data_IF_233749864608
#
_entry.id   IF_233749864608
#
_cell.length_a   1.000
_cell.length_b   1.000
_cell.length_c   1.000
_cell.angle_alpha   90.00
_cell.angle_beta   90.00
_cell.angle_gamma   90.00
#
_symmetry.space_group_name_H-M   'P 1'
#
loop_
_entity.id
_entity.type
_entity.pdbx_description
1 polymer ?
#
# COMPACT_ATOMS: atom_id res chain seq x y z
N UNK A 1 29.82 66.84 12.97
CA UNK A 1 29.86 64.96 12.78
C UNK A 1 28.05 65.30 12.49
N UNK A 2 27.71 64.43 10.71
CA UNK A 2 25.97 63.73 10.91
C UNK A 2 26.47 62.51 11.26
N UNK A 3 25.34 62.44 12.31
CA UNK A 3 24.91 61.24 13.10
C UNK A 3 23.78 60.57 11.80
N UNK A 4 24.19 59.11 11.13
CA UNK A 4 23.53 58.56 9.94
C UNK A 4 22.56 57.64 10.94
N UNK A 5 21.41 57.55 10.87
CA UNK A 5 20.84 57.04 11.34
C UNK A 5 20.30 55.73 10.53
N UNK A 6 20.80 54.14 10.62
CA UNK A 6 20.63 53.72 10.03
C UNK A 6 19.26 52.66 10.29
N UNK A 7 18.64 52.66 9.79
CA UNK A 7 17.58 52.03 9.26
C UNK A 7 17.21 50.81 8.99
N UNK A 8 17.83 49.59 9.79
CA UNK A 8 17.44 48.65 8.75
C UNK A 8 16.03 47.80 8.88
N UNK A 9 15.63 48.12 7.48
CA UNK A 9 14.37 47.45 6.81
C UNK A 9 14.59 45.76 6.99
N UNK A 10 14.03 45.23 8.34
CA UNK A 10 13.47 44.38 8.11
C UNK A 10 12.63 44.05 7.88
N UNK A 11 12.47 43.16 6.23
CA UNK A 11 11.75 42.89 5.64
C UNK A 11 10.88 41.37 6.57
N UNK A 12 9.72 41.87 7.08
CA UNK A 12 8.82 40.58 7.14
C UNK A 12 8.12 40.35 5.95
N UNK A 13 9.12 38.82 5.36
CA UNK A 13 8.71 38.12 4.69
C UNK A 13 7.41 37.30 5.36
N UNK A 14 6.24 37.40 4.78
CA UNK A 14 5.09 36.11 5.67
C UNK A 14 5.55 35.13 5.96
N UNK A 15 5.73 34.43 6.91
CA UNK A 15 6.19 33.00 6.95
C UNK A 15 5.05 32.32 6.98
N UNK A 16 5.48 31.11 5.53
CA UNK A 16 4.88 30.38 5.33
C UNK A 16 4.32 29.29 6.05
N UNK A 17 3.29 28.15 6.41
CA UNK A 17 3.01 27.45 6.70
C UNK A 17 3.94 26.19 6.56
N UNK A 18 3.91 25.24 7.00
CA UNK A 18 4.57 24.12 6.37
C UNK A 18 3.91 23.54 5.78
N UNK A 19 4.18 22.92 4.24
CA UNK A 19 3.19 22.01 3.59
C UNK A 19 2.39 21.00 4.26
N UNK A 20 1.74 21.05 4.20
CA UNK A 20 0.77 19.84 4.53
C UNK A 20 0.27 18.41 3.60
N UNK A 21 1.38 17.70 3.90
CA UNK A 21 1.47 16.46 3.02
C UNK A 21 0.26 15.60 4.05
N UNK A 22 -0.45 14.91 3.23
CA UNK A 22 -1.86 14.00 3.34
C UNK A 22 -1.80 12.27 2.09
N UNK A 23 -1.10 11.52 3.01
CA UNK A 23 -1.27 10.39 2.17
C UNK A 23 -2.57 9.63 2.07
N UNK A 24 -2.77 9.23 0.48
CA UNK A 24 -3.94 8.91 0.12
C UNK A 24 -4.11 7.85 0.99
N UNK A 25 -3.74 6.60 0.80
CA UNK A 25 -4.22 5.11 1.88
C UNK A 25 -4.62 5.53 3.25
N UNK A 26 -4.29 7.00 4.12
CA UNK A 26 -4.55 7.64 5.28
C UNK A 26 -5.78 7.55 5.84
N UNK A 27 -6.36 8.22 4.05
CA UNK A 27 -8.26 8.88 4.55
C UNK A 27 -8.52 7.70 5.34
N UNK A 28 -9.21 8.77 6.41
CA UNK A 28 -10.50 8.47 7.15
C UNK A 28 -11.66 7.05 6.74
N UNK A 29 -11.89 8.02 5.49
CA UNK A 29 -12.91 6.89 4.97
C UNK A 29 -12.57 6.96 3.73
N UNK A 30 -12.44 5.29 2.86
CA UNK A 30 -12.11 5.34 1.77
C UNK A 30 -13.48 5.40 0.76
N UNK A 31 -14.66 5.40 1.45
CA UNK A 31 -15.70 5.09 0.77
C UNK A 31 -16.01 4.07 -0.40
N UNK A 32 -15.76 4.03 -1.67
CA UNK A 32 -15.80 3.20 -2.12
C UNK A 32 -14.48 3.07 -3.27
N UNK A 33 -13.51 3.50 -2.88
CA UNK A 33 -12.26 3.66 -3.30
C UNK A 33 -11.58 2.48 -2.89
N UNK A 34 -10.52 1.81 -2.92
CA UNK A 34 -10.01 0.49 -2.95
C UNK A 34 -8.39 1.30 -2.25
N UNK A 35 -8.19 0.60 -1.65
CA UNK A 35 -6.55 1.02 -1.24
C UNK A 35 -5.58 -0.51 -2.01
N UNK A 36 -4.96 -0.06 -2.82
CA UNK A 36 -4.31 -0.66 -3.67
C UNK A 36 -2.96 -0.81 -2.95
N UNK A 37 -2.31 -2.41 -2.85
CA UNK A 37 -0.86 -2.92 -2.13
C UNK A 37 -0.30 -3.76 -2.72
N UNK A 38 -0.70 -3.99 -3.80
CA UNK A 38 -0.54 -5.23 -4.64
C UNK A 38 0.71 -4.95 -5.52
N UNK A 39 0.60 -3.90 -5.95
CA UNK A 39 1.92 -3.28 -6.88
C UNK A 39 2.80 -2.40 -6.57
N UNK A 40 3.03 -2.14 -5.05
CA UNK A 40 3.53 -1.00 -4.49
C UNK A 40 4.87 -1.01 -5.27
N UNK A 41 5.60 -2.36 -5.48
CA UNK A 41 6.67 -2.03 -5.60
C UNK A 41 7.22 -1.62 -6.91
N UNK A 42 5.98 -1.74 -8.48
CA UNK A 42 6.04 -1.23 -9.15
C UNK A 42 5.78 0.27 -9.37
N UNK A 43 4.86 0.77 -8.44
CA UNK A 43 4.13 2.00 -8.51
C UNK A 43 5.00 2.86 -7.59
N UNK A 44 5.39 2.07 -6.43
CA UNK A 44 6.51 2.93 -6.05
C UNK A 44 5.83 3.45 -4.45
N UNK A 45 4.68 3.32 -4.27
CA UNK A 45 3.83 3.40 -3.37
C UNK A 45 2.25 2.97 -2.71
N UNK A 46 1.74 2.45 -1.57
CA UNK A 46 0.31 2.29 -1.77
C UNK A 46 -0.52 3.62 -2.12
N UNK A 47 -1.65 3.46 -3.07
CA UNK A 47 -2.89 4.24 -2.98
C UNK A 47 -3.91 3.70 -3.67
N UNK A 48 -4.72 5.05 -3.28
CA UNK A 48 -6.37 4.79 -3.67
C UNK A 48 -6.78 4.78 -4.68
N UNK A 49 -7.46 3.79 -5.05
CA UNK A 49 -7.84 3.23 -6.60
C UNK A 49 -9.29 3.39 -6.64
N UNK A 50 -10.01 4.13 -7.56
CA UNK A 50 -11.40 4.14 -8.14
C UNK A 50 -11.85 2.85 -8.55
N UNK A 51 -11.95 1.55 -8.47
CA UNK A 51 -12.37 0.30 -8.68
C UNK A 51 -13.82 0.23 -8.74
N UNK A 52 -14.46 0.82 -9.76
CA UNK A 52 -16.18 0.80 -9.78
C UNK A 52 -16.52 0.06 -10.89
N UNK A 53 -15.61 -0.84 -11.91
CA UNK A 53 -15.91 -1.57 -13.20
C UNK A 53 -16.86 -0.32 -13.89
N UNK A 54 -16.75 0.49 -14.11
CA UNK A 54 -17.34 1.49 -14.87
C UNK A 54 -18.78 2.42 -14.53
N UNK A 55 -19.35 1.97 -13.31
CA UNK A 55 -19.40 2.71 -11.96
C UNK A 55 -18.97 3.48 -11.10
N UNK A 56 -19.16 4.94 -11.10
CA UNK A 56 -18.86 5.94 -9.76
C UNK A 56 -18.75 5.74 -8.52
N UNK A 57 -17.69 5.31 -7.50
CA UNK A 57 -17.55 5.00 -6.50
C UNK A 57 -18.13 5.99 -5.73
N UNK A 58 -18.57 5.44 -3.92
CA UNK A 58 -18.40 6.39 -3.12
C UNK A 58 -17.03 7.33 -2.80
N UNK A 59 -17.54 8.79 -2.24
CA UNK A 59 -16.87 9.15 -2.54
C UNK A 59 -15.77 8.65 -0.95
N UNK A 60 -14.33 8.94 -1.21
CA UNK A 60 -13.02 9.10 -0.13
C UNK A 60 -13.13 10.52 0.56
N UNK A 61 -12.98 10.32 1.99
CA UNK A 61 -12.36 11.50 2.29
C UNK A 61 -11.99 11.48 4.09
N UNK A 62 -11.32 12.56 4.09
CA UNK A 62 -10.61 13.31 5.44
C UNK A 62 -10.96 14.01 5.97
N UNK A 63 -10.08 14.11 6.88
CA UNK A 63 -9.99 15.89 7.31
C UNK A 63 -8.26 16.34 7.81
N UNK A 64 -8.16 17.64 7.45
CA UNK A 64 -6.81 17.87 8.67
C UNK A 64 -7.30 19.20 9.09
N UNK A 65 -6.36 19.71 10.01
CA UNK A 65 -6.17 21.12 10.15
C UNK A 65 -5.11 21.81 9.73
N UNK A 66 -4.90 23.19 9.01
CA UNK A 66 -4.67 23.84 8.60
C UNK A 66 -4.83 25.38 9.00
N UNK A 67 -3.72 25.85 9.55
CA UNK A 67 -3.90 27.74 9.06
C UNK A 67 -4.91 28.21 8.06
N UNK A 68 -5.63 29.23 8.85
CA UNK A 68 -6.05 30.31 7.70
C UNK A 68 -5.28 30.87 6.89
N UNK A 69 -5.91 30.77 5.18
CA UNK A 69 -5.05 30.49 4.21
C UNK A 69 -5.68 30.52 3.01
N UNK A 70 -5.08 31.03 1.80
CA UNK A 70 -5.20 30.37 0.67
C UNK A 70 -3.68 29.65 0.02
N UNK A 71 -4.47 28.40 -0.26
CA UNK A 71 -3.36 27.01 -0.11
C UNK A 71 -3.64 26.78 -1.76
N UNK A 72 -2.66 26.23 -2.77
CA UNK A 72 -2.35 25.41 -3.76
C UNK A 72 -2.79 23.89 -3.43
N UNK A 73 -3.18 22.84 -3.82
CA UNK A 73 -3.15 22.03 -4.09
C UNK A 73 -2.78 21.42 -5.21
N UNK A 74 -1.61 20.14 -4.63
CA UNK A 74 -1.23 19.34 -5.57
C UNK A 74 -1.81 17.52 -5.58
N UNK A 75 -2.28 16.91 -6.22
CA UNK A 75 -2.32 15.62 -6.29
C UNK A 75 -1.47 14.78 -7.21
N UNK A 76 -0.92 13.70 -6.84
CA UNK A 76 -0.04 12.75 -7.35
C UNK A 76 -0.85 11.92 -7.80
N UNK A 77 -1.05 11.64 -8.92
CA UNK A 77 -1.68 11.01 -9.76
C UNK A 77 -0.82 10.38 -10.83
N UNK A 78 -2.11 9.34 -11.64
CA UNK A 78 -1.49 8.74 -12.84
C UNK A 78 -2.53 8.69 -13.56
N UNK A 79 -1.94 8.73 -15.12
CA UNK A 79 -2.96 8.52 -16.00
C UNK A 79 -2.96 6.81 -16.37
N UNK A 80 -3.28 5.86 -16.15
CA UNK A 80 -3.02 4.55 -16.42
C UNK A 80 -2.72 4.15 -17.68
N UNK A 81 -3.79 5.05 -18.61
CA UNK A 81 -3.52 4.46 -20.12
C UNK A 81 -2.49 5.38 -20.92
N UNK A 82 -1.87 6.64 -20.22
CA UNK A 82 -0.82 6.97 -20.41
C UNK A 82 0.50 6.78 -21.45
N UNK A 83 0.64 5.27 -20.42
CA UNK A 83 2.14 4.81 -20.89
C UNK A 83 1.79 4.87 -22.54
N UNK A 84 0.31 4.32 -23.14
CA UNK A 84 0.11 3.66 -24.39
C UNK A 84 -0.65 4.71 -25.32
N UNK A 85 -0.44 5.78 -25.01
CA UNK A 85 -0.88 6.55 -25.71
C UNK A 85 -2.24 6.41 -26.09
N UNK A 86 -3.22 5.67 -25.68
CA UNK A 86 -4.31 5.19 -26.02
C UNK A 86 -5.48 6.78 -25.27
N UNK A 87 -6.25 6.53 -26.59
CA UNK A 87 -7.37 7.58 -26.06
C UNK A 87 -8.25 7.36 -25.10
N UNK A 88 -8.66 9.23 -24.45
CA UNK A 88 -8.84 8.62 -23.32
C UNK A 88 -8.54 9.44 -22.07
N UNK A 89 -9.27 9.03 -21.02
CA UNK A 89 -8.19 8.34 -19.62
C UNK A 89 -9.79 8.35 -18.41
N UNK A 90 -9.39 6.76 -18.64
CA UNK A 90 -10.63 6.56 -18.11
C UNK A 90 -10.04 6.42 -16.18
N UNK A 91 -9.51 6.96 -15.76
CA UNK A 91 -8.92 7.02 -14.21
C UNK A 91 -9.10 8.60 -13.81
N UNK A 92 -10.22 9.12 -14.40
CA UNK A 92 -10.52 10.64 -13.85
C UNK A 92 -11.18 10.73 -12.65
N UNK A 93 -10.81 12.05 -11.78
CA UNK A 93 -11.35 12.17 -10.62
C UNK A 93 -11.31 13.81 -9.93
N UNK A 94 -12.14 14.50 -9.10
CA UNK A 94 -12.07 15.28 -8.96
C UNK A 94 -11.34 15.85 -7.26
N UNK A 95 -11.12 16.43 -6.58
CA UNK A 95 -10.89 17.15 -5.42
C UNK A 95 -12.26 18.10 -4.58
N UNK A 96 -12.55 17.80 -3.81
CA UNK A 96 -13.32 18.84 -3.23
C UNK A 96 -12.53 19.40 -1.96
N UNK A 97 -12.51 20.58 -1.30
CA UNK A 97 -12.12 21.11 0.24
C UNK A 97 -13.77 21.94 0.81
N UNK A 98 -13.58 21.27 1.83
CA UNK A 98 -15.04 21.90 2.57
C UNK A 98 -16.17 21.65 1.90
N UNK A 99 -16.23 21.11 0.74
CA UNK A 99 -17.42 20.88 -0.07
C UNK A 99 -17.45 21.20 -1.38
N UNK A 100 -16.15 22.42 -1.17
CA UNK A 100 -16.05 23.14 -2.58
C UNK A 100 -15.23 22.39 -3.39
N UNK A 101 -15.96 21.90 -4.74
CA UNK A 101 -15.04 21.07 -6.01
C UNK A 101 -14.40 22.27 -6.61
N UNK A 102 -13.21 21.82 -6.45
CA UNK A 102 -11.84 22.22 -7.88
C UNK A 102 -12.20 22.17 -9.16
N UNK A 103 -12.47 23.10 -9.79
CA UNK A 103 -12.00 23.42 -11.63
C UNK A 103 -10.92 22.64 -12.15
N UNK A 104 -10.59 21.76 -11.53
CA UNK A 104 -9.75 20.36 -12.47
C UNK A 104 -9.97 19.12 -11.83
N UNK A 105 -9.86 18.45 -13.27
CA UNK A 105 -10.18 17.18 -13.34
C UNK A 105 -8.65 16.70 -12.90
N UNK A 106 -7.92 15.42 -12.13
CA UNK A 106 -7.01 14.82 -11.81
C UNK A 106 -6.70 13.39 -12.67
N UNK A 107 -5.99 13.45 -13.31
CA UNK A 107 -5.37 11.51 -13.28
C UNK A 107 -5.57 11.95 -14.90
N UNK A 108 -5.92 12.82 -15.79
CA UNK A 108 -6.26 12.88 -16.92
C UNK A 108 -5.09 12.55 -18.06
N UNK A 109 -3.75 13.41 -17.10
CA UNK A 109 -2.78 13.40 -18.52
C UNK A 109 -1.49 12.51 -17.44
N UNK A 110 -0.40 12.95 -18.38
CA UNK A 110 0.70 11.81 -18.21
C UNK A 110 1.48 11.08 -18.63
N UNK A 111 2.29 10.46 -18.60
CA UNK A 111 2.54 8.74 -19.01
C UNK A 111 2.93 8.42 -17.75
N UNK A 112 3.26 8.84 -16.46
CA UNK A 112 3.67 8.19 -15.35
C UNK A 112 3.39 8.74 -14.13
N UNK A 113 3.29 8.68 -12.89
CA UNK A 113 2.82 9.30 -11.67
C UNK A 113 3.33 10.71 -11.56
N UNK A 114 2.69 11.98 -11.57
CA UNK A 114 3.01 12.99 -11.86
C UNK A 114 2.30 14.07 -10.41
N UNK A 115 2.53 15.01 -10.32
CA UNK A 115 2.38 15.72 -9.44
C UNK A 115 0.90 16.93 -10.14
N UNK A 116 -0.08 16.95 -10.52
CA UNK A 116 -1.04 17.80 -10.69
C UNK A 116 -1.25 19.00 -9.45
N UNK A 117 -1.78 20.08 -10.32
CA UNK A 117 -1.74 21.71 -9.54
C UNK A 117 -3.26 21.66 -9.90
N UNK A 118 -4.03 22.60 -8.47
CA UNK A 118 -5.34 22.88 -9.02
C UNK A 118 -5.10 24.13 -7.24
N UNK A 119 -6.12 24.69 -7.41
CA UNK A 119 -6.80 26.06 -6.72
C UNK A 119 -6.10 27.54 -7.26
N UNK A 120 -6.03 27.87 -6.22
CA UNK A 120 -5.81 27.92 -4.73
C UNK A 120 -7.53 28.20 -4.10
N UNK A 121 -7.44 27.78 -2.69
CA UNK A 121 -8.52 27.58 -2.07
C UNK A 121 -8.31 28.10 -0.81
N UNK A 122 -9.61 28.76 -0.01
CA UNK A 122 -9.49 29.77 1.03
C UNK A 122 -9.27 28.14 1.82
N UNK A 123 -9.11 28.03 2.92
CA UNK A 123 -8.67 27.41 4.00
C UNK A 123 -8.62 28.12 5.71
N UNK A 124 -9.34 27.64 6.47
CA UNK A 124 -9.42 28.09 7.63
C UNK A 124 -9.83 27.34 8.91
N UNK A 125 -8.74 26.42 9.14
CA UNK A 125 -9.23 25.50 10.63
C UNK A 125 -9.04 24.28 10.05
N UNK A 126 -9.87 23.76 10.58
CA UNK A 126 -10.43 22.39 10.42
C UNK A 126 -11.07 21.93 8.84
N UNK A 127 -10.17 21.26 8.00
CA UNK A 127 -10.43 21.03 6.39
C UNK A 127 -11.19 19.77 6.07
N UNK A 128 -12.11 19.54 6.00
CA UNK A 128 -12.69 17.92 5.11
C UNK A 128 -11.89 18.26 3.06
N UNK A 129 -11.26 17.04 2.71
CA UNK A 129 -10.86 16.76 1.56
C UNK A 129 -11.42 15.88 1.32
N UNK A 130 -11.86 15.31 0.46
CA UNK A 130 -12.75 14.44 -0.37
C UNK A 130 -12.26 14.20 -1.96
N UNK A 131 -12.30 13.12 -2.46
CA UNK A 131 -11.98 12.44 -3.86
C UNK A 131 -13.32 12.00 -4.42
N UNK A 132 -13.38 12.83 -5.53
CA UNK A 132 -14.70 12.43 -6.21
C UNK A 132 -14.53 11.55 -7.65
N UNK A 133 -14.71 10.36 -7.51
CA UNK A 133 -14.35 9.52 -8.74
C UNK A 133 -15.15 10.08 -9.87
N UNK A 134 -15.38 10.07 -10.97
CA UNK A 134 -15.86 10.51 -12.37
C UNK A 134 -16.39 9.62 -13.01
N UNK A 135 -15.71 7.88 -13.10
CA UNK A 135 -15.57 7.31 -14.37
C UNK A 135 -15.88 5.96 -14.14
N UNK A 136 -15.46 5.47 -12.63
CA UNK A 136 -15.41 4.21 -12.29
C UNK A 136 -14.20 3.59 -12.82
N UNK A 137 -13.13 3.75 -13.77
CA UNK A 137 -11.79 3.20 -13.66
C UNK A 137 -10.80 3.82 -13.51
N UNK A 138 -10.81 2.93 -12.04
CA UNK A 138 -9.39 2.95 -11.97
C UNK A 138 -8.83 4.39 -11.55
N UNK A 139 -9.70 5.70 -11.34
CA UNK A 139 -8.86 6.88 -10.32
C UNK A 139 -7.63 6.32 -9.68
N UNK A 140 -6.35 6.93 -9.65
CA UNK A 140 -5.42 6.76 -8.69
C UNK A 140 -4.94 8.11 -8.28
N UNK A 141 -4.51 7.79 -7.14
CA UNK A 141 -3.52 8.93 -6.08
C UNK A 141 -3.35 8.38 -4.69
N UNK A 142 -2.04 8.67 -4.65
CA UNK A 142 -1.37 8.19 -3.70
C UNK A 142 -1.32 9.49 -2.29
N UNK A 143 -1.05 10.81 -3.25
CA UNK A 143 -0.85 11.76 -1.76
C UNK A 143 -1.47 12.73 -2.28
N UNK A 144 -2.04 13.92 -1.45
CA UNK A 144 -1.98 15.22 -1.74
C UNK A 144 -1.50 15.95 -0.92
N UNK A 145 -0.84 17.29 -1.66
CA UNK A 145 -0.31 18.17 -0.61
C UNK A 145 -0.75 19.65 -0.67
N UNK A 146 -1.00 20.61 0.05
CA UNK A 146 -1.50 21.51 0.96
C UNK A 146 -0.12 22.92 0.87
N UNK A 147 -0.05 23.67 0.06
CA UNK A 147 0.95 24.61 0.21
C UNK A 147 -0.04 26.27 0.15
N UNK A 148 0.94 27.26 1.31
CA UNK A 148 0.52 28.47 0.89
C UNK A 148 1.70 29.07 -0.11
N UNK A 149 2.34 28.31 -0.29
CA UNK A 149 3.38 29.10 -1.31
C UNK A 149 3.41 28.81 -2.64
N UNK A 150 3.18 29.80 -3.03
CA UNK A 150 2.65 29.60 -4.87
C UNK A 150 3.59 29.11 -5.26
N UNK A 151 4.84 28.99 -5.04
CA UNK A 151 6.23 28.99 -5.82
C UNK A 151 6.94 27.07 -5.27
N UNK A 152 6.07 26.78 -4.66
CA UNK A 152 6.57 25.49 -4.30
C UNK A 152 6.03 24.32 -4.73
N UNK A 153 6.86 23.36 -4.98
CA UNK A 153 6.29 22.13 -5.91
C UNK A 153 7.48 20.96 -4.99
N UNK A 154 5.90 19.74 -4.99
CA UNK A 154 6.39 18.74 -4.21
C UNK A 154 7.41 18.16 -5.12
N UNK A 155 8.29 17.12 -4.09
CA UNK A 155 9.11 15.64 -4.73
C UNK A 155 8.14 14.69 -3.75
N UNK A 156 8.98 13.34 -4.02
CA UNK A 156 8.54 12.17 -3.28
C UNK A 156 9.53 12.13 -1.92
N UNK A 157 10.91 13.06 -2.30
CA UNK A 157 11.56 12.84 -1.38
C UNK A 157 11.66 13.82 -0.15
N UNK A 158 10.53 14.68 0.07
CA UNK A 158 9.90 15.46 1.01
C UNK A 158 8.91 14.87 2.27
N UNK A 159 8.48 13.57 1.59
CA UNK A 159 7.21 12.85 2.19
C UNK A 159 7.86 12.85 4.15
N UNK A 160 9.31 12.42 4.05
CA UNK A 160 9.73 12.19 5.36
C UNK A 160 9.36 13.29 6.34
N UNK A 161 9.96 14.37 5.73
CA UNK A 161 10.06 15.28 6.38
C UNK A 161 8.93 16.19 6.22
N UNK A 162 7.84 16.26 5.72
CA UNK A 162 6.60 16.67 5.90
C UNK A 162 5.43 16.26 6.38
N UNK A 163 5.98 14.63 6.55
CA UNK A 163 4.99 13.66 8.01
C UNK A 163 5.91 13.37 9.06
N UNK A 164 6.92 14.38 9.68
CA UNK A 164 7.60 14.11 10.83
C UNK A 164 8.17 12.66 11.16
N UNK A 165 8.47 12.58 9.90
CA UNK A 165 9.16 10.90 9.97
C UNK A 165 10.65 10.62 10.81
N UNK A 166 10.42 9.55 11.33
CA UNK A 166 11.94 9.53 12.17
C UNK A 166 12.92 9.09 10.92
N UNK A 167 14.42 9.54 11.03
CA UNK A 167 15.14 9.27 9.65
C UNK A 167 15.45 7.32 10.09
N UNK A 168 15.02 7.13 10.73
CA UNK A 168 15.16 5.94 10.67
C UNK A 168 13.47 4.78 11.97
N UNK A 169 13.58 4.13 11.13
CA UNK A 169 12.43 2.95 11.62
C UNK A 169 12.48 2.17 12.74
N UNK A 170 11.73 2.88 13.99
CA UNK A 170 11.70 2.37 14.82
C UNK A 170 12.09 0.69 14.89
N UNK A 171 12.50 0.26 16.03
CA UNK A 171 13.16 -1.44 15.78
C UNK A 171 12.19 -2.26 17.01
N UNK A 172 11.84 -3.40 16.46
CA UNK A 172 11.07 -4.12 17.25
C UNK A 172 12.15 -4.83 18.27
N UNK A 173 11.28 -5.25 19.41
CA UNK A 173 12.45 -6.41 20.28
C UNK A 173 12.61 -7.82 19.31
N UNK A 174 13.82 -8.41 19.23
CA UNK A 174 14.07 -9.23 18.41
C UNK A 174 13.14 -10.97 18.71
N UNK A 175 13.05 -11.30 17.38
CA UNK A 175 12.27 -12.57 17.21
C UNK A 175 13.41 -13.05 17.04
N UNK A 176 12.93 -14.46 17.32
CA UNK A 176 13.65 -16.35 17.22
C UNK A 176 13.84 -15.93 15.50
N UNK A 177 12.08 -16.48 14.38
CA UNK A 177 11.65 -15.66 13.03
C UNK A 177 10.99 -14.58 12.87
N UNK A 178 11.13 -14.37 11.86
CA UNK A 178 11.01 -13.44 11.20
C UNK A 178 9.95 -13.75 9.37
N UNK A 179 8.62 -13.89 10.02
CA UNK A 179 8.12 -14.88 7.89
C UNK A 179 7.84 -13.39 7.51
N UNK A 180 7.68 -13.29 6.35
CA UNK A 180 7.39 -12.11 5.58
C UNK A 180 6.35 -12.69 4.09
N UNK A 181 4.66 -12.58 4.16
CA UNK A 181 4.01 -13.11 3.48
C UNK A 181 2.83 -13.87 4.11
N UNK A 182 1.81 -13.58 4.01
CA UNK A 182 0.36 -14.32 4.60
C UNK A 182 -0.26 -15.13 3.49
N UNK A 183 0.42 -15.52 2.61
CA UNK A 183 0.24 -16.92 1.99
C UNK A 183 0.00 -18.31 2.42
N UNK A 184 -0.29 -19.34 2.09
CA UNK A 184 -0.33 -20.63 2.59
C UNK A 184 0.99 -20.89 3.04
N UNK A 185 2.28 -20.42 2.69
CA UNK A 185 3.84 -20.75 2.64
C UNK A 185 3.89 -20.14 4.14
N UNK A 186 4.11 -18.90 4.38
CA UNK A 186 3.99 -18.03 5.35
C UNK A 186 3.27 -18.66 6.55
N UNK A 187 2.11 -18.79 6.17
CA UNK A 187 1.13 -19.03 7.57
C UNK A 187 1.70 -20.48 8.13
N UNK A 188 1.64 -21.38 7.38
CA UNK A 188 2.61 -22.53 7.33
C UNK A 188 3.90 -22.71 8.04
N UNK A 189 4.95 -21.56 7.83
CA UNK A 189 5.87 -21.12 8.05
C UNK A 189 6.16 -20.91 9.65
N UNK A 190 5.32 -19.81 9.80
CA UNK A 190 4.77 -19.12 11.10
C UNK A 190 3.88 -19.77 12.08
N UNK A 191 2.76 -20.82 11.50
CA UNK A 191 2.30 -21.85 12.39
C UNK A 191 3.24 -22.93 13.07
N UNK A 192 4.41 -23.91 12.06
CA UNK A 192 5.04 -24.10 12.61
C UNK A 192 6.17 -23.95 13.57
N UNK A 193 7.00 -22.57 13.37
CA UNK A 193 7.73 -21.99 14.22
C UNK A 193 7.06 -21.64 15.57
N UNK A 194 6.32 -21.36 15.22
CA UNK A 194 5.26 -21.10 17.14
C UNK A 194 4.87 -22.23 17.84
N UNK A 195 4.73 -23.51 17.27
CA UNK A 195 4.61 -24.45 17.83
C UNK A 195 6.00 -25.27 18.28
N UNK A 196 7.16 -25.05 17.45
CA UNK A 196 8.04 -25.14 17.94
C UNK A 196 8.72 -24.64 19.04
N UNK A 197 8.00 -23.37 19.78
CA UNK A 197 8.19 -22.88 20.65
C UNK A 197 9.05 -21.40 20.35
N UNK A 198 9.43 -21.35 18.80
CA UNK A 198 9.99 -20.11 18.34
C UNK A 198 9.18 -18.40 18.95
N UNK A 199 9.65 -17.41 19.47
CA UNK A 199 8.99 -16.04 19.27
C UNK A 199 8.84 -15.11 17.30
N UNK A 200 7.75 -15.63 17.08
CA UNK A 200 7.43 -15.30 15.37
C UNK A 200 6.68 -13.99 15.25
N UNK A 201 7.51 -13.01 14.45
CA UNK A 201 6.69 -12.40 13.69
C UNK A 201 6.03 -12.23 12.51
N UNK A 202 5.23 -12.52 12.42
CA UNK A 202 4.24 -12.72 10.61
C UNK A 202 3.50 -11.30 10.21
N UNK A 203 4.59 -10.98 9.02
CA UNK A 203 4.40 -10.10 8.30
C UNK A 203 3.32 -10.25 7.38
N UNK A 204 2.37 -9.73 6.71
CA UNK A 204 1.69 -9.87 5.62
C UNK A 204 1.18 -8.02 5.37
N UNK A 205 1.12 -7.71 3.80
CA UNK A 205 1.31 -6.43 3.41
C UNK A 205 -0.47 -6.36 3.15
N UNK A 206 -1.21 -7.10 3.59
CA UNK A 206 -2.80 -6.67 3.39
C UNK A 206 -3.18 -6.95 4.60
N UNK A 207 -4.80 -6.41 4.46
CA UNK A 207 -5.18 -6.76 5.71
C UNK A 207 -6.29 -7.97 5.74
N UNK A 208 -5.49 -9.23 5.18
CA UNK A 208 -6.18 -10.38 5.15
C UNK A 208 -5.29 -11.15 4.85
N UNK A 209 -4.99 -12.49 5.52
CA UNK A 209 -4.14 -13.85 5.22
C UNK A 209 -4.73 -15.06 4.42
N UNK A 210 -3.86 -15.68 3.45
CA UNK A 210 -4.14 -16.99 2.68
C UNK A 210 -3.21 -16.38 1.25
N UNK A 211 -2.59 -15.35 0.95
CA UNK A 211 -2.24 -14.77 -0.31
C UNK A 211 -3.64 -14.91 -1.18
N UNK A 212 -2.81 -15.81 -2.39
CA UNK A 212 -4.04 -15.86 -2.94
C UNK A 212 -5.36 -16.58 -2.80
N UNK A 213 -4.98 -17.29 -1.88
CA UNK A 213 -6.09 -17.91 -1.44
C UNK A 213 -6.54 -16.87 -0.54
N UNK A 214 -6.94 -15.83 -0.42
CA UNK A 214 -7.73 -14.86 0.53
C UNK A 214 -9.01 -14.56 -0.67
N UNK A 215 -9.88 -13.82 0.25
CA UNK A 215 -11.25 -13.36 -0.34
C UNK A 215 -10.71 -12.28 -1.18
N UNK A 216 -9.54 -11.97 -1.26
CA UNK A 216 -9.43 -10.92 -2.32
C UNK A 216 -8.67 -11.20 -3.78
N UNK A 217 -8.50 -12.35 -3.92
CA UNK A 217 -7.98 -13.03 -5.03
C UNK A 217 -8.77 -14.16 -5.72
N UNK A 218 -9.37 -14.93 -4.19
CA UNK A 218 -9.97 -16.14 -4.11
C UNK A 218 -9.35 -17.36 -5.76
N UNK A 219 -8.17 -17.96 -5.03
CA UNK A 219 -7.20 -19.27 -5.77
C UNK A 219 -7.03 -20.03 -4.42
N UNK A 220 -8.57 -20.93 -4.89
CA UNK A 220 -9.03 -21.79 -4.18
C UNK A 220 -7.46 -22.74 -3.39
N UNK A 221 -7.64 -23.18 -2.12
CA UNK A 221 -7.12 -24.77 -1.30
C UNK A 221 -7.25 -26.27 -2.10
N UNK A 222 -6.89 -26.38 -3.57
CA UNK A 222 -7.19 -27.24 -3.95
C UNK A 222 -5.65 -27.76 -3.72
N UNK A 223 -4.64 -28.05 -3.14
CA UNK A 223 -3.41 -28.97 -3.15
C UNK A 223 -3.81 -30.91 -2.84
N UNK A 224 -3.18 -31.34 -4.22
CA UNK A 224 -3.18 -32.60 -3.38
C UNK A 224 -2.45 -32.96 -2.01
N UNK A 225 -2.81 -32.54 -1.58
CA UNK A 225 -1.93 -33.07 0.26
C UNK A 225 -1.78 -34.27 0.67
N UNK A 226 -1.42 -34.82 1.82
CA UNK A 226 -2.00 -36.36 1.94
C UNK A 226 -1.33 -37.43 1.86
N UNK A 227 -1.48 -36.96 0.21
CA UNK A 227 -1.25 -38.32 -0.66
C UNK A 227 0.02 -39.66 -0.36
N UNK A 228 -0.59 -40.96 -1.05
CA UNK A 228 0.58 -41.74 -0.83
C UNK A 228 1.80 -41.52 0.24
N UNK A 229 2.93 -41.69 0.12
CA UNK A 229 4.01 -41.81 1.05
C UNK A 229 4.18 -40.52 2.06
N UNK A 230 3.53 -39.78 1.92
CA UNK A 230 3.44 -38.50 2.72
C UNK A 230 1.95 -37.70 3.37
N UNK A 231 1.54 -38.77 4.24
CA UNK A 231 0.34 -38.84 4.51
C UNK A 231 0.47 -37.29 5.82
N UNK A 232 1.06 -37.05 6.28
CA UNK A 232 1.35 -35.89 7.26
C UNK A 232 1.53 -34.40 6.40
N UNK A 233 2.04 -34.58 5.30
CA UNK A 233 2.11 -33.82 4.43
C UNK A 233 0.64 -32.91 3.98
N UNK A 234 1.05 -31.22 4.89
CA UNK A 234 -0.37 -30.17 4.82
C UNK A 234 -0.86 -30.20 5.69
N UNK A 235 -0.60 -31.12 6.92
CA UNK A 235 -1.40 -31.44 8.34
C UNK A 235 -2.05 -29.47 8.61
N UNK A 236 -1.08 -28.84 8.68
CA UNK A 236 -1.16 -27.36 9.24
C UNK A 236 -2.02 -26.83 8.16
N UNK A 237 -1.34 -27.25 6.81
CA UNK A 237 -2.76 -26.07 5.47
C UNK A 237 -4.29 -26.75 5.78
N UNK A 238 -4.24 -27.92 5.99
CA UNK A 238 -5.65 -28.16 6.53
C UNK A 238 -6.38 -27.44 7.58
N UNK A 239 -5.50 -27.27 8.71
CA UNK A 239 -6.80 -26.77 9.72
C UNK A 239 -7.46 -25.48 9.41
N UNK A 240 -6.64 -24.96 7.85
CA UNK A 240 -7.19 -23.31 7.43
C UNK A 240 -7.43 -23.10 6.01
N UNK A 241 -7.64 -24.71 5.46
CA UNK A 241 -7.93 -24.02 3.81
C UNK A 241 -9.69 -23.99 3.61
N UNK A 242 -9.52 -23.41 2.51
CA UNK A 242 -11.15 -22.44 2.63
C UNK A 242 -11.95 -23.15 2.14
N UNK A 243 -11.62 -24.48 1.84
CA UNK A 243 -12.81 -25.27 1.32
C UNK A 243 -14.02 -24.52 -0.35
N UNK A 244 -13.52 -23.66 -0.14
CA UNK A 244 -14.33 -22.79 -1.24
C UNK A 244 -15.06 -23.38 -2.72
N UNK A 245 -16.02 -23.30 -2.97
CA UNK A 245 -17.17 -24.15 -4.39
C UNK A 245 -16.30 -24.19 -5.22
N UNK A 246 -15.64 -22.75 -5.49
CA UNK A 246 -14.46 -22.37 -7.06
C UNK A 246 -13.70 -21.65 -6.57
N UNK A 247 -12.90 -21.35 -8.10
CA UNK A 247 -12.00 -20.25 -8.06
C UNK A 247 -12.21 -19.40 -9.58
N UNK A 248 -12.79 -17.93 -9.15
CA UNK A 248 -13.17 -17.43 -8.07
C UNK A 248 -14.24 -18.10 -7.77
N UNK A 249 -14.40 -18.00 -6.58
CA UNK A 249 -15.85 -18.20 -5.84
C UNK A 249 -17.18 -17.12 -6.41
N UNK A 250 -18.22 -17.73 -5.88
CA UNK A 250 -19.64 -17.06 -5.86
C UNK A 250 -19.63 -15.96 -5.02
N UNK A 251 -18.64 -15.93 -3.93
CA UNK A 251 -18.87 -15.83 -2.72
C UNK A 251 -17.31 -15.78 -2.15
N UNK A 252 -17.03 -14.03 -1.63
CA UNK A 252 -15.55 -14.19 -1.45
C UNK A 252 -15.52 -14.81 0.58
N UNK A 253 -16.36 -15.19 0.87
CA UNK A 253 -16.46 -15.19 2.18
C UNK A 253 -16.35 -16.61 2.02
N UNK A 254 -16.46 -17.60 0.97
CA UNK A 254 -15.73 -18.82 0.69
C UNK A 254 -14.46 -19.52 1.11
N UNK A 255 -13.77 -17.94 1.05
CA UNK A 255 -12.16 -18.02 1.39
C UNK A 255 -12.06 -18.03 2.99
N UNK A 256 -13.00 -17.94 3.45
CA UNK A 256 -12.52 -18.43 5.20
C UNK A 256 -11.39 -17.30 5.80
N UNK A 257 -11.48 -16.14 5.43
CA UNK A 257 -9.93 -15.15 6.17
C UNK A 257 -10.43 -15.49 7.64
N UNK A 258 -11.40 -15.06 7.76
CA UNK A 258 -11.44 -15.52 9.56
C UNK A 258 -10.76 -16.94 10.24
N UNK A 259 -11.20 -17.55 9.60
CA UNK A 259 -10.56 -19.13 10.02
C UNK A 259 -9.11 -18.92 9.92
N UNK A 260 -8.71 -17.80 8.21
CA UNK A 260 -6.88 -18.00 8.78
C UNK A 260 -6.49 -17.36 9.82
N UNK A 261 -6.94 -16.18 9.79
CA UNK A 261 -6.91 -15.05 10.86
C UNK A 261 -6.88 -16.11 12.32
N UNK A 262 -7.94 -16.38 12.67
CA UNK A 262 -8.11 -16.93 14.24
C UNK A 262 -7.33 -18.13 14.31
N UNK A 263 -6.51 -18.54 13.21
CA UNK A 263 -5.68 -20.24 13.44
C UNK A 263 -4.22 -19.74 13.72
N UNK A 264 -3.80 -18.75 13.26
CA UNK A 264 -3.10 -17.59 13.51
C UNK A 264 -2.81 -17.20 15.02
N UNK A 265 -4.21 -16.27 15.37
CA UNK A 265 -3.96 -16.03 16.46
C UNK A 265 -3.94 -17.01 17.67
N UNK A 266 -4.75 -17.99 17.52
CA UNK A 266 -4.53 -19.55 18.54
C UNK A 266 -3.19 -19.28 18.99
N UNK A 267 -1.93 -19.14 18.20
CA UNK A 267 -0.72 -19.47 18.44
C UNK A 267 -0.17 -18.61 19.81
N UNK A 268 0.14 -18.86 20.48
CA UNK A 268 0.62 -17.47 21.99
C UNK A 268 2.03 -17.04 21.32
N UNK A 269 2.49 -17.30 20.41
CA UNK A 269 4.05 -16.67 19.74
C UNK A 269 4.46 -15.99 18.91
N UNK A 270 3.08 -16.14 17.86
CA UNK A 270 3.00 -15.37 16.96
C UNK A 270 2.50 -14.11 17.36
N UNK A 271 3.50 -13.42 16.96
CA UNK A 271 2.76 -11.38 16.90
C UNK A 271 2.33 -10.99 15.47
N UNK A 272 1.16 -10.88 14.75
CA UNK A 272 0.54 -10.63 13.30
C UNK A 272 0.89 -9.49 13.68
N UNK A 273 1.43 -9.13 11.90
CA UNK A 273 1.44 -7.77 11.39
C UNK A 273 1.00 -7.75 10.13
N UNK A 274 -0.28 -7.21 10.36
CA UNK A 274 -1.11 -6.77 8.63
C UNK A 274 -0.93 -5.43 8.40
N UNK A 275 -1.57 -5.55 7.18
CA UNK A 275 -1.21 -4.19 6.23
C UNK A 275 0.31 -3.92 6.25
N UNK A 276 1.44 -4.85 6.23
CA UNK A 276 2.54 -4.09 6.67
C UNK A 276 3.55 -5.19 5.16
N UNK A 277 3.83 -3.84 4.36
CA UNK A 277 4.66 -3.78 3.54
C UNK A 277 6.18 -4.05 3.62
N UNK A 278 7.23 -5.38 3.38
CA UNK A 278 8.66 -5.03 3.62
C UNK A 278 9.11 -4.69 2.12
N UNK A 279 9.57 -3.58 2.68
CA UNK A 279 10.55 -3.07 1.45
C UNK A 279 11.78 -2.56 1.24
N UNK A 280 12.30 -3.06 2.67
CA UNK A 280 14.10 -3.15 2.43
C UNK A 280 14.56 -4.09 3.82
N UNK A 281 15.83 -4.35 3.64
CA UNK A 281 16.05 -5.09 4.09
C UNK A 281 17.63 -4.78 4.75
N UNK A 282 18.11 -4.85 6.32
CA UNK A 282 19.18 -4.46 6.76
C UNK A 282 19.97 -5.60 6.99
N UNK A 283 21.44 -5.75 6.37
CA UNK A 283 22.19 -7.19 7.34
C UNK A 283 23.36 -6.65 8.11
N UNK A 284 23.83 -7.50 8.67
CA UNK A 284 24.58 -7.53 9.69
C UNK A 284 26.16 -6.56 9.28
N UNK A 285 27.01 -6.36 9.98
CA UNK A 285 28.52 -5.57 9.97
C UNK A 285 29.26 -6.48 8.79
N UNK A 286 29.40 -7.96 9.21
CA UNK A 286 29.72 -8.81 8.04
C UNK A 286 28.89 -9.04 6.67
N UNK A 287 28.33 -8.55 6.65
CA UNK A 287 27.26 -8.66 4.97
C UNK A 287 27.10 -10.19 4.98
N UNK A 288 26.91 -11.53 5.57
CA UNK A 288 26.39 -11.85 5.44
C UNK A 288 25.17 -12.61 5.76
N UNK A 289 24.29 -12.25 6.78
CA UNK A 289 23.38 -12.30 7.46
C UNK A 289 22.11 -11.43 7.64
N UNK A 290 20.46 -11.61 7.47
CA UNK A 290 20.09 -10.17 7.47
C UNK A 290 19.84 -10.49 9.24
N UNK A 291 19.73 -8.76 9.89
CA UNK A 291 19.49 -8.45 10.65
C UNK A 291 18.15 -8.25 11.02
N UNK A 292 17.63 -7.71 9.91
CA UNK A 292 16.17 -7.11 9.75
C UNK A 292 15.53 -7.09 8.84
N UNK A 293 14.00 -6.93 8.71
CA UNK A 293 13.29 -6.46 7.72
C UNK A 293 12.81 -5.07 7.75
N UNK A 294 12.58 -4.33 6.96
CA UNK A 294 12.04 -2.78 7.09
C UNK A 294 10.56 -2.54 6.41
N UNK A 295 9.78 -2.87 7.34
CA UNK A 295 7.94 -2.76 7.31
C UNK A 295 7.29 -1.83 6.56
N UNK A 296 6.74 -0.69 6.36
CA UNK A 296 6.01 -0.08 5.83
C UNK A 296 4.60 -0.48 5.94
N UNK A 297 3.91 -0.18 7.01
CA UNK A 297 2.52 -0.07 7.36
C UNK A 297 1.57 0.74 6.20
N UNK A 298 0.60 0.04 5.63
CA UNK A 298 0.10 0.66 3.84
C UNK A 298 -0.66 1.68 4.37
N UNK A 299 -1.53 1.43 5.63
CA UNK A 299 -2.28 2.61 5.73
C UNK A 299 -2.09 4.19 6.85
N UNK A 300 -1.13 3.60 7.23
CA UNK A 300 -0.68 4.65 8.50
C UNK A 300 0.55 5.64 7.72
N UNK A 301 1.31 4.72 6.67
CA UNK A 301 2.27 5.16 6.40
C UNK A 301 3.88 4.80 7.29
N UNK A 302 3.64 4.31 8.22
CA UNK A 302 4.85 4.29 9.70
C UNK A 302 5.45 3.55 9.16
N UNK A 303 6.99 3.22 9.59
CA UNK A 303 7.60 2.64 9.11
C UNK A 303 8.24 1.64 10.33
N UNK A 304 8.69 0.31 10.57
CA UNK A 304 8.62 -0.26 11.43
C UNK A 304 9.75 -1.28 11.38
N UNK A 305 10.88 -1.31 11.92
CA UNK A 305 11.91 -2.23 11.65
C UNK A 305 11.88 -3.57 12.65
N UNK A 306 11.62 -5.20 11.76
CA UNK A 306 11.62 -6.21 12.76
C UNK A 306 12.91 -6.91 12.40
N UNK A 307 13.65 -6.77 13.47
CA UNK A 307 14.93 -7.63 14.28
C UNK A 307 14.81 -9.17 14.44
N UNK A 308 15.30 -10.08 13.73
CA UNK A 308 15.42 -11.31 14.13
C UNK A 308 16.43 -12.26 13.94
N UNK A 309 16.49 -13.44 14.29
CA UNK A 309 17.60 -14.18 14.10
C UNK A 309 17.37 -15.34 12.53
N UNK A 310 16.49 -14.87 12.31
CA UNK A 310 15.93 -16.08 10.85
C UNK A 310 14.85 -15.69 10.26
N UNK A 311 14.80 -15.71 9.03
CA UNK A 311 13.79 -15.04 8.07
C UNK A 311 13.37 -16.03 7.37
N UNK A 312 12.13 -16.03 6.53
CA UNK A 312 11.61 -16.59 5.96
C UNK A 312 11.06 -15.63 5.41
N UNK A 313 11.65 -16.17 3.74
CA UNK A 313 10.42 -15.22 2.35
C UNK A 313 9.70 -16.43 2.21
N UNK A 314 8.18 -15.46 1.87
CA UNK A 314 7.22 -16.13 1.61
C UNK A 314 6.58 -14.80 0.62
N UNK A 315 7.14 -13.87 0.42
CA UNK A 315 6.44 -12.62 -1.04
C UNK A 315 5.48 -13.07 -2.02
N UNK A 316 5.68 -14.85 -2.32
CA UNK A 316 5.58 -15.35 -3.81
C UNK A 316 6.79 -14.73 -4.60
N UNK A 317 7.42 -13.69 -4.52
CA UNK A 317 8.37 -12.59 -5.76
C UNK A 317 9.76 -13.29 -5.17
N UNK A 318 9.78 -13.73 -3.89
CA UNK A 318 11.18 -13.76 -3.41
C UNK A 318 11.45 -12.03 -2.95
N UNK A 319 11.33 -11.35 -3.08
CA UNK A 319 11.48 -9.74 -2.62
C UNK A 319 12.82 -9.42 -1.59
N UNK A 320 12.51 -10.69 -0.34
CA UNK A 320 12.94 -10.62 0.44
C UNK A 320 14.61 -10.70 0.08
N UNK A 321 14.24 -12.07 -0.14
CA UNK A 321 15.84 -12.86 -0.90
C UNK A 321 17.33 -11.65 -1.74
N UNK A 322 15.73 -11.06 -2.67
CA UNK A 322 16.33 -10.44 -3.84
C UNK A 322 16.63 -8.63 -3.37
N UNK A 323 15.89 -8.22 -2.05
CA UNK A 323 16.49 -7.21 -1.27
C UNK A 323 17.66 -6.93 -0.38
N UNK A 324 17.88 -8.96 -0.15
CA UNK A 324 19.07 -9.15 1.36
C UNK A 324 20.20 -8.76 -0.19
N UNK A 325 20.13 -9.06 -1.46
CA UNK A 325 21.73 -8.91 -2.26
C UNK A 325 21.44 -11.23 -2.61
N UNK A 326 20.70 -12.07 -2.44
CA UNK A 326 20.57 -13.11 -2.92
C UNK A 326 20.76 -13.27 -4.42
N UNK A 327 21.60 -14.45 -4.70
CA UNK A 327 21.51 -14.48 -6.66
C UNK A 327 19.90 -15.07 -6.72
N UNK A 328 19.72 -14.63 -7.97
CA UNK A 328 17.72 -14.81 -8.42
C UNK A 328 18.15 -14.72 -10.30
N UNK A 329 17.16 -15.56 -10.61
CA UNK A 329 17.09 -15.16 -11.75
C UNK A 329 15.57 -14.82 -12.38
N UNK A 330 15.24 -13.84 -13.47
CA UNK A 330 14.62 -13.20 -13.95
C UNK A 330 14.36 -13.37 -15.21
N UNK A 331 13.37 -14.51 -16.01
CA UNK A 331 13.34 -14.86 -17.12
C UNK A 331 13.42 -12.85 -18.58
N UNK A 332 14.26 -13.18 -19.17
CA UNK A 332 14.77 -11.66 -19.83
C UNK A 332 12.71 -11.15 -20.89
N UNK A 333 11.92 -12.17 -21.12
CA UNK A 333 10.95 -11.70 -21.77
C UNK A 333 9.64 -11.48 -20.84
N UNK A 334 10.05 -11.33 -19.39
CA UNK A 334 9.02 -10.90 -18.24
C UNK A 334 7.55 -11.60 -18.08
N UNK A 335 7.82 -12.55 -18.58
CA UNK A 335 6.84 -14.07 -18.39
C UNK A 335 6.89 -15.48 -17.55
N UNK A 336 7.17 -14.86 -16.50
CA UNK A 336 7.21 -16.58 -15.67
C UNK A 336 5.44 -16.79 -15.95
N UNK A 337 5.53 -18.22 -16.31
CA UNK A 337 3.92 -19.00 -17.04
C UNK A 337 2.95 -18.68 -15.91
N UNK A 338 1.43 -18.28 -17.15
CA UNK A 338 0.53 -17.98 -16.30
C UNK A 338 -0.25 -18.96 -15.24
N UNK A 339 -0.47 -18.14 -13.68
CA UNK A 339 -0.53 -19.06 -12.77
C UNK A 339 -1.84 -19.88 -12.76
N UNK A 340 -3.16 -18.76 -13.11
CA UNK A 340 -4.13 -19.37 -13.52
C UNK A 340 -5.05 -19.18 -15.37
N UNK A 341 -5.17 -19.68 -15.66
CA UNK A 341 -5.65 -20.43 -16.95
C UNK A 341 -7.14 -19.99 -17.04
N UNK A 342 -7.25 -18.70 -17.10
CA UNK A 342 -8.89 -18.01 -17.32
C UNK A 342 -9.47 -18.33 -18.77
N UNK A 343 -10.85 -19.46 -18.93
CA UNK A 343 -11.56 -19.74 -20.07
C UNK A 343 -12.75 -18.20 -20.42
N UNK A 344 -11.91 -18.09 -21.14
CA UNK A 344 -13.07 -16.58 -21.67
C UNK A 344 -13.84 -17.40 -22.13
N UNK A 345 -15.37 -17.21 -21.92
CA UNK A 345 -16.42 -17.58 -23.09
C UNK A 345 -17.28 -16.45 -23.90
N UNK A 346 -17.19 -16.42 -24.80
CA UNK A 346 -17.28 -15.36 -25.91
C UNK A 346 -18.76 -15.57 -26.02
N UNK A 347 -19.74 -14.56 -24.83
CA UNK A 347 -21.27 -14.64 -25.43
C UNK A 347 -21.74 -13.93 -25.96
N UNK A 348 -23.13 -14.41 -26.86
CA UNK A 348 -23.61 -13.82 -28.05
C UNK A 348 -24.38 -12.01 -27.24
N UNK A 349 -24.80 -12.28 -25.97
CA UNK A 349 -24.79 -11.18 -25.00
C UNK A 349 -24.29 -10.83 -23.91
N UNK A 350 -24.48 -9.69 -23.56
CA UNK A 350 -23.61 -9.59 -22.02
C UNK A 350 -24.39 -10.11 -20.88
N UNK A 351 -23.80 -10.66 -19.74
CA UNK A 351 -24.38 -11.09 -18.39
C UNK A 351 -24.59 -10.03 -17.44
#
# INVERSE_FOLDING_TARGET
MKTALLVSLIALSAAHAQPKWIEAESFANHGGWVLDTQFIDVMGSPYLMAHGMGKVVKDASTEVELPAGEYTIWARTKNWVGPWDAPGAPGRFEISVNGEKLKHEFGATGKDWQWEKAGPVKVSGKTKIALHDLTGFDGRVDAIVLSDDAGFTPTTDMRRELLGLPEKAPETSEYDLVVVGGGYSGMGAAISGARQGLKVAFIQNRPVLGGNGSSEIQVWAMGGTRRGLYPHLGEIVEEFADRASNSPAASPDEFNDKLKEDTVKAEKTIELFLNTHVYGVELNTDQKNIRSVIGLDTKSGKETRFVGKLFVDCTGHGSVGALAGAEFMMEEKGRMGMSNMWVMQNLKKPV
#
